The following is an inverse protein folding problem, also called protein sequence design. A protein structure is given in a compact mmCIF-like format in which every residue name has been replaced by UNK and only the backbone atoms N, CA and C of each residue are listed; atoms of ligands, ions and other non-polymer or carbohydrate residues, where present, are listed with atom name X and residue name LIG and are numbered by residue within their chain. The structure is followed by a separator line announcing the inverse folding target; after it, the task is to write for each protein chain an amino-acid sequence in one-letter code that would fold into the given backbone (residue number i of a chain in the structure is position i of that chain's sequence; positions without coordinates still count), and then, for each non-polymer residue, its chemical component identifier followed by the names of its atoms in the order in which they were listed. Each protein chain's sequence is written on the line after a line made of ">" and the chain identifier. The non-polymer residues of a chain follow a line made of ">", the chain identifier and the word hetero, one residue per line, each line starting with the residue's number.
data_IF_541366759151
#
_entry.id   IF_541366759151
#
_cell.length_a   1.000
_cell.length_b   1.000
_cell.length_c   1.000
_cell.angle_alpha   90.00
_cell.angle_beta   90.00
_cell.angle_gamma   90.00
#
_symmetry.space_group_name_H-M   'P 1'
#
loop_
_entity.id
_entity.type
_entity.pdbx_description
1 polymer ?
#
# COMPACT_ATOMS: atom_id res chain seq x y z
N UNK A 1 16.06 11.06 -6.56
CA UNK A 1 14.65 11.05 -7.30
C UNK A 1 14.32 9.67 -6.55
N UNK A 2 13.11 9.26 -5.95
CA UNK A 2 11.94 8.59 -5.23
C UNK A 2 11.45 7.28 -5.33
N UNK A 3 11.93 6.24 -4.94
CA UNK A 3 10.68 4.80 -6.47
C UNK A 3 9.84 5.26 -5.15
N UNK A 4 8.57 5.39 -5.69
CA UNK A 4 7.25 5.48 -4.74
C UNK A 4 6.54 3.75 -4.51
N UNK A 5 7.13 3.25 -5.18
CA UNK A 5 6.07 1.82 -5.17
C UNK A 5 7.38 0.75 -5.17
N UNK A 6 7.58 -0.41 -3.61
CA UNK A 6 8.63 -0.83 -3.71
C UNK A 6 8.55 -2.08 -3.02
N UNK A 7 8.21 -3.11 -3.00
CA UNK A 7 7.95 -4.16 -2.16
C UNK A 7 10.16 -5.11 -1.93
N UNK A 8 10.05 -5.00 -0.56
CA UNK A 8 10.88 -5.51 0.41
C UNK A 8 11.31 -6.68 -0.37
N UNK A 9 12.53 -7.59 -0.63
CA UNK A 9 12.46 -8.81 -1.24
C UNK A 9 11.35 -9.17 -2.08
N UNK A 10 11.54 -8.23 -3.32
CA UNK A 10 10.36 -8.69 -4.72
C UNK A 10 11.35 -9.50 -5.25
N UNK A 11 10.71 -10.88 -5.88
CA UNK A 11 11.28 -11.82 -7.02
C UNK A 11 12.38 -12.36 -6.37
N UNK A 12 12.48 -12.68 -4.65
CA UNK A 12 13.55 -13.35 -3.68
C UNK A 12 14.78 -12.69 -3.83
N UNK A 13 14.87 -11.18 -4.29
CA UNK A 13 16.14 -10.48 -3.59
C UNK A 13 16.35 -10.17 -2.31
N UNK A 14 17.58 -10.08 -1.81
CA UNK A 14 18.00 -9.82 -0.64
C UNK A 14 17.51 -8.31 -0.23
N UNK A 15 17.87 -8.13 0.81
CA UNK A 15 17.70 -6.40 1.35
C UNK A 15 18.77 -6.22 0.88
N UNK A 16 20.25 -5.80 0.55
CA UNK A 16 20.89 -5.44 -0.13
C UNK A 16 21.25 -5.47 -2.23
N UNK A 17 20.52 -6.80 -2.36
CA UNK A 17 20.47 -6.37 -3.82
C UNK A 17 18.90 -5.63 -4.09
N UNK A 18 17.72 -5.50 -3.14
CA UNK A 18 16.60 -4.57 -3.02
C UNK A 18 17.35 -3.06 -3.14
N UNK A 19 18.62 -2.33 -2.13
CA UNK A 19 19.40 -1.56 -2.04
C UNK A 19 19.92 -0.95 -3.45
N UNK A 20 20.98 -2.17 -4.05
CA UNK A 20 21.63 -2.18 -4.76
C UNK A 20 20.49 -1.87 -6.37
N UNK A 21 19.58 -2.25 -6.40
CA UNK A 21 18.23 -1.77 -7.25
C UNK A 21 17.81 -0.51 -7.40
N UNK A 22 17.38 -0.07 -6.20
CA UNK A 22 17.13 1.53 -5.58
C UNK A 22 18.47 2.33 -6.47
N UNK A 23 19.53 2.14 -6.20
CA UNK A 23 20.64 3.12 -6.47
C UNK A 23 20.84 2.62 -8.26
N UNK A 24 20.41 1.44 -8.52
CA UNK A 24 20.73 1.04 -10.19
C UNK A 24 19.69 1.73 -11.25
N UNK A 25 18.95 2.05 -10.50
CA UNK A 25 17.49 2.78 -11.09
C UNK A 25 17.78 4.40 -11.15
N UNK A 26 18.36 5.13 -10.21
CA UNK A 26 18.75 6.30 -10.16
C UNK A 26 18.22 6.89 -8.98
N UNK A 27 17.45 5.80 -8.30
CA UNK A 27 16.67 6.18 -6.98
C UNK A 27 17.35 6.20 -5.58
N UNK A 28 17.36 7.83 -4.55
CA UNK A 28 17.67 7.97 -3.09
C UNK A 28 17.20 7.41 -2.94
N UNK A 29 16.00 7.38 -2.56
CA UNK A 29 14.90 6.56 -1.88
C UNK A 29 13.50 5.44 -2.26
N UNK A 30 13.75 4.70 -1.44
CA UNK A 30 12.49 4.04 -2.03
C UNK A 30 11.17 3.99 -0.92
N UNK A 31 9.83 4.37 -1.17
CA UNK A 31 8.66 3.83 -0.46
C UNK A 31 8.93 2.00 -0.33
N UNK A 32 8.72 1.58 0.97
CA UNK A 32 8.81 0.05 0.92
C UNK A 32 7.38 0.08 1.55
N UNK A 33 6.64 -0.78 1.15
CA UNK A 33 5.61 -1.08 1.27
C UNK A 33 4.94 -3.07 1.41
N UNK A 34 4.58 -2.85 2.89
CA UNK A 34 4.62 -4.24 3.41
C UNK A 34 2.99 -4.95 2.50
N UNK A 35 2.72 -5.44 2.27
CA UNK A 35 1.23 -6.56 2.13
C UNK A 35 1.29 -7.51 3.10
N UNK A 36 -0.04 -7.72 4.24
CA UNK A 36 -0.14 -7.96 5.18
C UNK A 36 -1.96 -8.59 5.37
N UNK A 37 -2.12 -9.32 4.05
CA UNK A 37 -3.41 -9.75 3.70
C UNK A 37 -4.21 -11.25 4.48
N UNK A 38 -3.46 -11.59 5.03
CA UNK A 38 -3.83 -12.81 6.02
C UNK A 38 -3.89 -14.46 5.36
N UNK A 39 -3.02 -14.47 4.58
CA UNK A 39 -3.36 -15.61 3.47
C UNK A 39 -1.59 -15.43 3.34
N UNK A 40 -0.40 -14.62 3.99
CA UNK A 40 0.56 -14.17 3.42
C UNK A 40 1.72 -14.22 2.13
N UNK A 41 0.34 -14.20 1.32
CA UNK A 41 0.47 -14.57 -0.39
C UNK A 41 2.01 -13.89 -0.33
N UNK A 42 2.90 -12.95 -0.23
CA UNK A 42 3.43 -12.05 -0.57
C UNK A 42 5.04 -12.55 0.28
N UNK A 43 4.55 -13.01 1.57
CA UNK A 43 5.59 -12.59 2.45
C UNK A 43 6.20 -11.23 2.87
N UNK A 44 5.55 -10.18 2.44
CA UNK A 44 6.69 -8.72 2.43
C UNK A 44 5.57 -8.06 3.65
N UNK A 45 6.45 -8.63 5.04
CA UNK A 45 6.13 -8.19 6.73
C UNK A 45 6.67 -6.78 6.88
N UNK A 46 5.35 -6.34 7.64
CA UNK A 46 6.21 -4.45 8.14
C UNK A 46 7.35 -4.94 8.86
N UNK A 47 7.51 -5.71 9.76
CA UNK A 47 8.58 -6.28 10.80
C UNK A 47 9.75 -6.10 10.24
N UNK A 48 9.88 -6.68 8.61
CA UNK A 48 10.84 -6.62 7.87
C UNK A 48 11.63 -5.22 7.39
N UNK A 49 10.47 -4.27 6.90
CA UNK A 49 10.85 -3.23 6.61
C UNK A 49 11.29 -2.58 7.84
N UNK A 50 11.02 -2.52 8.80
CA UNK A 50 11.43 -2.07 10.22
C UNK A 50 13.21 -2.50 10.41
N UNK A 51 13.07 -3.45 10.25
CA UNK A 51 14.58 -4.14 10.32
C UNK A 51 15.19 -3.36 9.33
N UNK A 52 15.48 -3.82 7.84
CA UNK A 52 15.57 -3.02 6.75
C UNK A 52 16.25 -1.33 6.73
N UNK A 53 15.21 -0.21 7.44
CA UNK A 53 15.08 0.69 7.62
C UNK A 53 15.97 0.47 8.04
N UNK A 54 16.44 0.37 9.70
CA UNK A 54 17.15 0.04 10.76
C UNK A 54 18.42 -0.02 10.33
N UNK A 55 18.89 -0.47 9.34
CA UNK A 55 20.17 -0.55 8.59
C UNK A 55 20.31 0.20 7.51
N UNK A 56 19.05 0.79 6.73
CA UNK A 56 18.94 1.49 5.65
C UNK A 56 18.54 2.50 6.10
N UNK A 57 18.48 4.24 7.01
CA UNK A 57 17.45 4.42 7.28
C UNK A 57 17.58 6.09 6.73
N UNK A 58 18.38 5.91 5.70
CA UNK A 58 18.44 7.50 4.68
C UNK A 58 17.84 7.03 3.31
N UNK A 59 17.72 5.47 2.74
CA UNK A 59 17.16 5.31 1.67
C UNK A 59 16.20 4.90 1.49
N UNK A 60 15.42 3.93 2.57
CA UNK A 60 14.41 3.46 2.95
C UNK A 60 13.25 4.21 3.98
N UNK A 61 12.48 4.66 3.07
CA UNK A 61 11.08 5.12 3.27
C UNK A 61 9.95 4.22 3.92
N UNK A 62 9.49 3.89 5.30
CA UNK A 62 9.20 2.84 5.71
C UNK A 62 7.43 3.10 5.78
N UNK A 63 6.60 2.31 5.13
CA UNK A 63 5.17 2.34 5.36
C UNK A 63 5.04 1.25 6.15
N UNK A 64 3.44 0.98 6.66
CA UNK A 64 3.06 -0.65 7.45
C UNK A 64 1.72 -0.88 6.69
N UNK A 65 1.11 -1.87 6.67
CA UNK A 65 -0.09 -2.30 6.31
C UNK A 65 -0.57 -3.31 7.36
N UNK A 66 -2.04 -3.24 7.68
CA UNK A 66 -2.32 -4.37 8.41
C UNK A 66 -3.62 -5.01 7.63
N UNK A 67 -3.88 -6.00 7.89
CA UNK A 67 -5.12 -6.94 7.50
C UNK A 67 -6.19 -6.15 8.36
N UNK A 68 -7.23 -5.68 7.33
CA UNK A 68 -8.50 -4.78 7.76
C UNK A 68 -8.89 -6.01 8.22
N UNK A 69 -9.62 -7.13 8.01
CA UNK A 69 -10.00 -7.99 8.06
C UNK A 69 -9.99 -8.63 9.90
N UNK A 70 -8.88 -8.33 10.49
CA UNK A 70 -8.86 -9.11 11.81
C UNK A 70 -9.46 -7.95 12.68
N UNK A 71 -9.57 -8.48 13.61
CA UNK A 71 -10.65 -7.87 14.55
C UNK A 71 -9.95 -6.85 15.04
N UNK A 72 -8.52 -6.92 15.80
CA UNK A 72 -7.40 -5.99 16.19
C UNK A 72 -7.01 -4.72 15.26
N UNK A 73 -7.07 -5.00 13.97
CA UNK A 73 -6.72 -4.42 12.40
C UNK A 73 -6.37 -2.68 13.62
N UNK A 74 -7.32 -2.08 13.71
CA UNK A 74 -7.61 -0.29 14.32
C UNK A 74 -6.52 -0.17 15.14
N UNK A 75 -6.36 -1.00 16.51
CA UNK A 75 -5.83 -0.98 17.60
C UNK A 75 -4.19 -1.99 17.04
N UNK A 76 -3.87 -2.46 16.35
CA UNK A 76 -2.53 -2.38 15.68
C UNK A 76 -1.81 -1.44 14.74
N UNK A 77 -2.50 -0.82 14.22
CA UNK A 77 -2.32 0.51 12.69
C UNK A 77 -2.14 1.35 14.05
N UNK A 78 -2.68 1.50 15.12
CA UNK A 78 -2.54 2.68 16.05
C UNK A 78 -1.19 2.54 16.79
N UNK A 79 -0.97 1.32 17.06
CA UNK A 79 0.59 0.94 17.88
C UNK A 79 1.17 1.17 16.78
N UNK A 80 1.40 0.83 15.63
CA UNK A 80 2.16 1.26 14.65
C UNK A 80 2.42 3.01 14.52
N UNK A 81 1.50 3.55 14.38
CA UNK A 81 1.83 4.93 14.38
C UNK A 81 2.61 5.46 15.10
N UNK A 82 2.04 4.49 16.54
CA UNK A 82 2.54 5.40 17.75
C UNK A 82 4.67 4.85 18.22
N UNK A 83 5.00 4.13 17.03
CA UNK A 83 6.02 3.51 17.46
C UNK A 83 7.00 5.42 16.51
N UNK A 84 6.22 6.05 16.35
CA UNK A 84 7.08 6.68 15.14
C UNK A 84 7.77 6.58 13.86
N UNK A 85 8.06 5.34 13.15
CA UNK A 85 8.98 4.93 12.65
C UNK A 85 8.24 4.76 11.05
N UNK A 86 7.10 4.51 10.91
CA UNK A 86 6.42 4.72 9.63
C UNK A 86 5.83 5.74 8.82
N UNK A 87 6.11 6.02 7.51
CA UNK A 87 5.74 7.75 7.16
C UNK A 87 4.33 7.37 6.65
N UNK A 88 3.85 6.03 6.55
CA UNK A 88 2.57 6.12 5.31
C UNK A 88 1.57 4.73 6.17
N UNK A 89 0.59 4.75 5.36
CA UNK A 89 0.24 3.06 5.25
C UNK A 89 -0.06 2.58 3.75
N UNK A 90 -0.08 1.08 3.27
CA UNK A 90 -0.31 0.58 2.49
C UNK A 90 1.26 -0.34 2.02
N UNK A 91 1.20 -1.18 0.96
CA UNK A 91 0.04 -1.00 -0.33
C UNK A 91 -1.01 -1.74 0.45
N UNK A 92 -2.02 -0.94 0.35
CA UNK A 92 -3.67 -1.33 0.48
C UNK A 92 -3.75 -2.47 -0.64
N UNK A 93 -3.55 -3.79 -0.04
CA UNK A 93 -4.03 -4.70 -1.52
C UNK A 93 -4.84 -5.87 -0.66
N UNK A 94 -5.69 -5.92 -0.65
CA UNK A 94 -6.87 -7.11 -0.23
C UNK A 94 -7.91 -7.01 -1.04
N UNK A 95 -8.56 -9.07 -1.24
CA UNK A 95 -9.68 -8.85 -1.87
C UNK A 95 -10.81 -8.59 -0.79
N UNK A 96 -11.27 -6.82 -1.08
CA UNK A 96 -12.21 -6.48 -0.54
C UNK A 96 -12.76 -5.41 -1.68
N UNK A 97 -13.55 -4.71 -1.44
CA UNK A 97 -14.64 -4.27 -2.05
C UNK A 97 -14.22 -2.32 -1.06
N UNK A 98 -14.07 -1.71 -2.37
CA UNK A 98 -14.07 0.02 -1.43
C UNK A 98 -15.19 0.60 -0.25
N UNK A 99 -16.42 0.10 -0.27
CA UNK A 99 -17.66 0.59 0.36
C UNK A 99 -17.36 -0.97 1.93
N UNK A 100 -16.24 -1.62 1.47
CA UNK A 100 -16.01 -2.51 3.06
C UNK A 100 -15.93 -1.62 4.29
N UNK A 101 -16.43 -1.63 5.57
CA UNK A 101 -16.82 -0.68 6.48
C UNK A 101 -15.24 -1.05 7.22
N UNK A 102 -14.68 -1.95 7.10
CA UNK A 102 -13.34 -2.30 7.41
C UNK A 102 -12.20 -1.85 7.27
N UNK A 103 -12.36 -1.17 6.01
CA UNK A 103 -11.50 -0.23 5.31
C UNK A 103 -11.55 1.15 6.01
N UNK A 104 -12.98 1.22 5.77
CA UNK A 104 -13.16 2.61 6.71
C UNK A 104 -12.58 2.98 7.72
N UNK A 105 -12.36 2.06 8.87
CA UNK A 105 -11.91 2.09 9.93
C UNK A 105 -10.48 2.43 10.01
N UNK A 106 -9.77 1.58 9.12
CA UNK A 106 -8.49 2.03 9.16
C UNK A 106 -7.92 3.01 8.44
N UNK A 107 -8.89 3.81 6.98
CA UNK A 107 -8.73 5.11 6.49
C UNK A 107 -9.07 6.45 7.43
N UNK A 108 -9.95 6.00 8.66
CA UNK A 108 -10.23 6.77 9.65
C UNK A 108 -8.70 7.40 10.54
N UNK A 109 -8.16 6.38 10.85
CA UNK A 109 -7.02 6.49 11.77
C UNK A 109 -5.79 7.11 10.92
N UNK A 110 -5.77 6.52 9.19
CA UNK A 110 -4.66 7.33 8.39
C UNK A 110 -5.14 9.04 8.38
N UNK A 111 -6.47 9.49 8.26
CA UNK A 111 -7.16 10.53 8.04
C UNK A 111 -6.70 11.48 9.09
N UNK A 112 -6.75 10.91 10.45
CA UNK A 112 -6.53 11.74 11.79
C UNK A 112 -4.57 12.03 11.75
N UNK A 113 -4.08 10.81 11.07
CA UNK A 113 -2.57 11.06 11.52
C UNK A 113 -1.79 11.61 10.00
N UNK A 114 -3.23 12.30 8.79
CA UNK A 114 -2.66 13.27 7.47
C UNK A 114 -1.32 12.21 7.19
N UNK A 115 -1.63 10.41 7.00
CA UNK A 115 -0.46 9.65 6.48
C UNK A 115 -1.19 9.59 4.83
N UNK A 116 -0.10 9.43 3.72
CA UNK A 116 -0.46 8.82 2.52
C UNK A 116 -0.86 7.57 2.76
N UNK A 117 -1.50 7.08 1.52
CA UNK A 117 -2.07 5.80 1.35
C UNK A 117 -1.62 4.92 0.08
N UNK A 118 -0.99 4.01 0.07
CA UNK A 118 -0.68 3.53 -1.12
C UNK A 118 -1.64 2.32 -1.89
N UNK A 119 -2.45 2.56 -2.98
CA UNK A 119 -3.58 1.85 -3.59
C UNK A 119 -3.27 1.11 -4.05
N UNK A 120 -3.44 -0.45 -4.23
CA UNK A 120 -3.64 -1.32 -5.53
C UNK A 120 -5.06 -1.63 -5.85
N UNK A 121 -5.50 -1.14 -7.14
CA UNK A 121 -6.67 -1.00 -7.61
C UNK A 121 -6.58 -2.15 -9.00
N UNK A 122 -7.82 -3.47 -8.12
CA UNK A 122 -7.92 -4.22 -9.44
C UNK A 122 -8.84 -4.90 -9.61
N UNK A 123 -9.96 -4.60 -10.59
CA UNK A 123 -11.36 -5.69 -10.86
C UNK A 123 -11.24 -6.61 -11.04
N UNK A 124 -12.34 -7.25 -11.09
CA UNK A 124 -12.36 -9.11 -11.47
C UNK A 124 -12.39 -9.89 -10.56
N UNK A 125 -12.89 -11.53 -10.70
CA UNK A 125 -13.14 -12.44 -9.95
C UNK A 125 -11.61 -12.46 -8.58
N UNK A 126 -10.69 -12.50 -9.04
CA UNK A 126 -9.48 -11.87 -8.10
C UNK A 126 -8.68 -10.71 -8.06
N UNK A 127 -9.74 -9.84 -7.90
CA UNK A 127 -9.57 -8.43 -7.43
C UNK A 127 -8.96 -8.27 -6.35
N UNK A 128 -8.12 -6.73 -6.07
CA UNK A 128 -8.03 -6.48 -4.97
C UNK A 128 -8.42 -5.05 -4.74
N UNK A 129 -9.08 -4.69 -4.07
CA UNK A 129 -9.91 -2.78 -3.72
C UNK A 129 -10.75 -3.38 -4.79
N UNK A 130 -11.77 -3.62 -5.02
CA UNK A 130 -12.50 -3.09 -6.16
C UNK A 130 -13.89 -2.26 -5.82
N UNK A 131 -14.46 -2.12 -6.94
CA UNK A 131 -15.52 -0.77 -6.66
C UNK A 131 -15.00 0.40 -6.79
N UNK A 132 -14.09 0.69 -7.53
CA UNK A 132 -12.93 2.07 -7.80
C UNK A 132 -14.04 3.12 -7.63
N UNK A 133 -15.37 2.74 -8.48
CA UNK A 133 -16.54 4.20 -8.75
C UNK A 133 -16.93 4.96 -7.11
N UNK A 134 -16.26 3.96 -5.70
CA UNK A 134 -16.54 4.49 -4.74
C UNK A 134 -15.53 5.17 -4.52
N UNK A 135 -14.23 5.29 -5.32
CA UNK A 135 -12.80 5.83 -4.76
C UNK A 135 -13.60 7.80 -4.31
N UNK A 136 -14.79 8.25 -5.12
CA UNK A 136 -14.82 9.44 -4.75
C UNK A 136 -15.11 9.55 -3.23
N UNK A 137 -16.06 8.97 -3.01
CA UNK A 137 -16.80 8.79 -2.09
C UNK A 137 -16.06 9.14 -0.61
N UNK A 138 -14.81 8.16 -0.80
CA UNK A 138 -13.86 7.81 0.51
C UNK A 138 -12.79 9.37 0.24
N UNK A 139 -12.78 9.62 -0.80
CA UNK A 139 -11.98 10.90 -1.08
C UNK A 139 -12.74 12.34 -0.43
N UNK A 140 -13.81 12.36 -0.16
CA UNK A 140 -14.40 13.31 0.23
C UNK A 140 -14.50 12.47 1.94
N UNK A 141 -14.84 11.74 2.06
CA UNK A 141 -14.93 11.49 3.78
C UNK A 141 -13.66 11.47 4.40
N UNK A 142 -12.21 11.03 3.37
CA UNK A 142 -11.01 11.25 4.38
C UNK A 142 -10.49 12.22 3.79
N UNK A 143 -10.33 13.79 3.86
CA UNK A 143 -9.64 14.71 3.00
C UNK A 143 -8.53 14.71 3.48
N UNK A 144 -7.66 14.62 4.89
CA UNK A 144 -6.47 14.53 5.12
C UNK A 144 -5.82 13.62 4.96
N UNK A 145 -6.12 12.39 4.06
CA UNK A 145 -5.46 11.65 3.35
C UNK A 145 -4.68 11.86 1.97
N UNK A 146 -3.41 11.36 2.00
CA UNK A 146 -3.18 11.49 0.45
C UNK A 146 -2.96 10.09 0.08
N UNK A 147 -4.22 10.05 -1.26
CA UNK A 147 -4.44 9.00 -1.65
C UNK A 147 -3.18 8.73 -2.98
N UNK A 148 -2.24 7.42 -3.15
CA UNK A 148 -1.66 6.89 -4.39
C UNK A 148 -1.89 5.61 -5.04
N UNK A 149 -2.68 6.30 -5.96
CA UNK A 149 -3.28 5.19 -6.26
C UNK A 149 -2.27 4.61 -7.61
N UNK A 150 -2.77 3.08 -7.60
CA UNK A 150 -1.83 2.46 -8.87
C UNK A 150 -2.63 1.30 -9.47
N UNK A 151 -1.66 0.09 -9.81
CA UNK A 151 -2.02 -0.79 -10.65
C UNK A 151 -3.29 -0.49 -11.72
N UNK A 152 -3.38 -1.73 -12.61
CA UNK A 152 -3.99 -1.68 -14.21
C UNK A 152 -5.35 -0.71 -13.87
N UNK A 153 -6.22 -1.49 -12.84
CA UNK A 153 -7.79 -1.00 -13.02
C UNK A 153 -7.81 0.94 -12.47
N UNK A 154 -6.31 1.38 -11.80
CA UNK A 154 -6.29 2.20 -11.40
C UNK A 154 -6.47 3.44 -12.83
N UNK A 155 -5.08 2.73 -13.65
CA UNK A 155 -4.55 3.44 -14.67
C UNK A 155 -6.02 3.55 -15.60
N UNK A 156 -6.35 2.63 -15.71
CA UNK A 156 -7.97 2.45 -17.08
C UNK A 156 -8.46 3.56 -16.63
N UNK A 157 -8.77 3.85 -15.18
CA UNK A 157 -10.05 4.50 -15.22
C UNK A 157 -9.33 6.02 -15.47
N UNK A 158 -8.08 6.46 -15.70
CA UNK A 158 -7.20 7.94 -16.01
C UNK A 158 -7.95 7.89 -17.29
N UNK A 159 -8.09 6.93 -18.38
CA UNK A 159 -8.43 6.85 -19.67
C UNK A 159 -9.96 7.21 -20.38
N UNK A 160 -10.17 8.06 -20.83
CA UNK A 160 -11.33 8.27 -21.45
C UNK A 160 -12.59 7.40 -21.52
N UNK A 161 -11.86 6.23 -22.09
CA UNK A 161 -12.28 4.73 -21.99
C UNK A 161 -11.73 4.12 -21.63
N UNK A 162 -12.71 3.56 -20.49
CA UNK A 162 -12.09 2.60 -19.51
C UNK A 162 -12.49 0.96 -19.92
N UNK A 163 -11.88 0.18 -20.35
CA UNK A 163 -11.42 -1.40 -21.26
C UNK A 163 -12.21 -2.13 -20.33
N UNK A 164 -12.34 -3.06 -20.63
CA UNK A 164 -13.48 -4.72 -19.68
C UNK A 164 -12.16 -4.88 -18.54
N UNK A 165 -12.24 -4.91 -17.09
CA UNK A 165 -11.36 -5.93 -16.37
C UNK A 165 -10.23 -6.84 -16.55
N UNK A 166 -11.05 -7.59 -17.30
CA UNK A 166 -10.28 -9.05 -18.80
C UNK A 166 -9.16 -8.65 -19.35
N UNK A 167 -9.49 -7.19 -20.01
CA UNK A 167 -8.48 -6.88 -20.84
C UNK A 167 -7.12 -5.81 -20.31
N UNK A 168 -7.32 -5.67 -18.94
CA UNK A 168 -6.32 -4.67 -18.34
C UNK A 168 -5.70 -5.61 -17.22
N UNK A 169 -5.92 -7.33 -17.31
CA UNK A 169 -5.07 -8.49 -16.69
C UNK A 169 -4.42 -8.68 -17.56
N UNK A 170 -3.00 -8.35 -17.44
CA UNK A 170 -1.86 -8.55 -18.28
C UNK A 170 -1.87 -8.71 -20.12
#
# INVERSE_FOLDING_TARGET
>A
MIDAHLHLTHNGRSVEETITHIEAIGAEKAVMLPIEDGDDEFGWMTEDIVKAHRDYPDTIIPFCHVDVTREDAVTELEKRAASGIFKGYGEQKQHLRLDDPRLEKALAVCNELNWPVTWHFQEGERGYNQGIEHLEVLLKKFPNIKFIGHAQSWWAHISADVPAPEETLY
#
